data_IF_998928106437
#
_entry.id   IF_998928106437
#
_cell.length_a   1.000
_cell.length_b   1.000
_cell.length_c   1.000
_cell.angle_alpha   90.00
_cell.angle_beta   90.00
_cell.angle_gamma   90.00
#
_symmetry.space_group_name_H-M   'P 1'
#
loop_
_entity.id
_entity.type
_entity.pdbx_description
1 polymer ?
#
# COMPACT_ATOMS: atom_id res chain seq x y z
N UNK A 1 -2.08 -13.76 -11.93
CA UNK A 1 -1.39 -12.77 -12.19
C UNK A 1 0.09 -12.83 -11.89
N UNK A 2 0.87 -12.06 -12.75
CA UNK A 2 2.43 -12.16 -12.69
C UNK A 2 2.64 -11.54 -11.19
N UNK A 3 3.84 -12.39 -10.39
CA UNK A 3 4.33 -12.69 -9.32
C UNK A 3 5.33 -10.58 -9.24
N UNK A 4 5.33 -10.21 -10.15
CA UNK A 4 6.09 -9.52 -10.35
C UNK A 4 5.01 -7.75 -9.93
N UNK A 5 3.88 -8.12 -10.56
CA UNK A 5 2.48 -7.07 -10.52
C UNK A 5 1.85 -6.75 -9.18
N UNK A 6 2.46 -7.74 -8.22
CA UNK A 6 2.00 -8.07 -6.87
C UNK A 6 3.03 -7.36 -6.08
N UNK A 7 4.23 -8.04 -6.56
CA UNK A 7 5.39 -7.08 -5.86
C UNK A 7 5.47 -5.27 -5.99
N UNK A 8 4.95 -5.30 -7.18
CA UNK A 8 4.90 -3.32 -7.34
C UNK A 8 4.08 -2.91 -6.93
N UNK A 9 2.76 -3.62 -6.45
CA UNK A 9 1.88 -2.99 -5.63
C UNK A 9 1.82 -3.35 -4.34
N UNK A 10 2.39 -4.04 -3.73
CA UNK A 10 2.66 -3.96 -2.64
C UNK A 10 3.83 -2.67 -2.24
N UNK A 11 4.86 -3.04 -2.44
CA UNK A 11 6.04 -1.80 -2.42
C UNK A 11 5.14 -0.49 -3.23
N UNK A 12 5.00 -0.11 -3.72
CA UNK A 12 3.84 1.25 -3.89
C UNK A 12 2.66 1.35 -2.44
N UNK A 13 2.47 0.58 -1.79
CA UNK A 13 1.77 0.26 -0.53
C UNK A 13 2.38 1.11 0.37
N UNK A 14 3.52 -0.08 0.76
CA UNK A 14 4.41 0.28 1.54
C UNK A 14 5.52 1.92 1.26
N UNK A 15 5.26 2.53 -0.02
CA UNK A 15 5.98 3.49 -0.53
C UNK A 15 5.04 4.68 0.17
N UNK A 16 3.39 5.02 -0.18
CA UNK A 16 2.68 5.42 0.76
C UNK A 16 2.43 5.43 2.23
N UNK A 17 2.76 4.31 2.54
CA UNK A 17 3.00 4.16 4.52
C UNK A 17 3.54 5.09 4.35
N UNK A 18 5.25 4.57 4.37
CA UNK A 18 6.46 5.60 4.87
C UNK A 18 6.22 7.39 4.38
N UNK A 19 5.61 7.31 3.13
CA UNK A 19 5.30 8.82 2.79
C UNK A 19 4.53 9.57 3.67
N UNK A 20 3.59 8.59 4.15
CA UNK A 20 2.37 9.50 5.19
C UNK A 20 2.80 9.56 6.64
N UNK A 21 3.95 8.90 6.89
CA UNK A 21 4.68 9.21 8.00
C UNK A 21 5.69 10.46 8.37
N UNK A 22 5.97 11.23 6.89
CA UNK A 22 6.82 12.23 6.83
C UNK A 22 6.06 13.49 6.48
N UNK A 23 4.71 13.36 6.17
CA UNK A 23 3.48 14.60 5.94
C UNK A 23 3.17 14.95 7.62
N UNK A 24 3.43 16.13 7.42
CA UNK A 24 2.99 17.38 8.64
C UNK A 24 1.40 17.25 8.80
N UNK A 25 0.95 17.08 7.35
CA UNK A 25 -0.78 17.11 7.50
C UNK A 25 -1.46 16.15 8.14
N UNK A 26 -2.03 16.43 8.79
CA UNK A 26 -3.16 14.85 9.85
C UNK A 26 -3.63 14.32 9.13
N UNK A 27 -4.81 14.97 7.96
CA UNK A 27 -5.33 14.60 6.96
C UNK A 27 -5.03 13.70 5.80
N UNK A 28 -4.16 14.40 5.34
CA UNK A 28 -2.77 13.91 4.21
C UNK A 28 -2.13 12.71 5.01
N UNK A 29 -1.56 12.65 5.82
CA UNK A 29 -0.93 11.37 6.52
C UNK A 29 -2.25 10.26 6.53
N UNK A 30 -3.28 10.72 6.90
CA UNK A 30 -4.85 9.53 7.61
C UNK A 30 -4.78 9.12 5.86
N UNK A 31 -5.04 10.09 5.06
CA UNK A 31 -5.50 9.23 3.58
C UNK A 31 -4.19 8.45 2.85
N UNK A 32 -3.07 8.50 3.30
CA UNK A 32 -1.85 7.82 2.65
C UNK A 32 -2.17 6.95 3.39
N UNK A 33 -2.10 6.74 4.85
CA UNK A 33 -1.93 5.17 5.38
C UNK A 33 -3.20 4.45 5.15
N UNK A 34 -4.19 5.28 5.10
CA UNK A 34 -5.45 4.86 4.22
C UNK A 34 -5.59 3.51 3.25
N UNK A 35 -4.76 4.21 2.01
CA UNK A 35 -4.72 3.76 0.28
C UNK A 35 -3.49 3.12 0.58
N UNK A 36 -2.56 3.24 1.50
CA UNK A 36 -1.50 2.25 1.38
C UNK A 36 -1.91 0.55 1.82
N UNK A 37 -2.15 0.99 2.92
CA UNK A 37 -3.54 0.01 3.72
C UNK A 37 -3.94 -1.27 3.06
N UNK A 38 -4.72 -0.41 2.14
CA UNK A 38 -5.84 -1.28 1.01
C UNK A 38 -4.98 -1.77 0.17
N UNK A 39 -3.80 -1.30 -0.34
CA UNK A 39 -3.22 -1.49 -1.49
C UNK A 39 -2.26 -2.89 -1.41
N UNK A 40 -1.79 -2.66 0.40
CA UNK A 40 -1.06 -3.66 0.75
C UNK A 40 -2.31 -5.23 0.72
N UNK A 41 -3.51 -4.54 1.57
CA UNK A 41 -4.57 -5.98 1.47
C UNK A 41 -4.89 -6.39 0.14
N UNK A 42 -4.50 -5.41 -0.77
CA UNK A 42 -5.09 -6.02 -2.22
C UNK A 42 -3.80 -7.08 -2.68
N UNK A 43 -3.01 -6.59 -2.11
CA UNK A 43 -1.70 -7.38 -2.46
C UNK A 43 -1.41 -9.13 -1.75
N UNK A 44 -2.04 -8.58 -1.16
CA UNK A 44 -1.84 -9.59 0.44
C UNK A 44 -3.00 -11.03 -0.49
N UNK A 45 -4.50 -10.00 -0.90
CA UNK A 45 -5.58 -11.14 -1.61
C UNK A 45 -5.14 -11.42 -2.38
N UNK A 46 -4.66 -10.81 -3.69
CA UNK A 46 -4.33 -11.37 -5.08
C UNK A 46 -3.32 -12.21 -4.72
N UNK A 47 -1.91 -12.26 -3.51
CA UNK A 47 -0.80 -13.44 -3.65
C UNK A 47 -1.65 -14.35 -3.33
N UNK A 48 -2.59 -14.28 -2.38
CA UNK A 48 -3.50 -15.99 -1.61
C UNK A 48 -3.76 -16.81 -2.36
N UNK A 49 -3.00 -18.17 -2.42
CA UNK A 49 -3.53 -19.59 -3.41
C UNK A 49 -4.86 -19.55 -3.44
N UNK A 50 -5.89 -19.36 -4.38
CA UNK A 50 -6.94 -19.68 -4.30
C UNK A 50 -6.90 -21.15 -5.13
#
# INVERSE_FOLDING_TARGET
MNFLIIAIVFILGLFLLISGSHIKNNIGAKCLYFVGMVNVLLAMYIAWPK
#
